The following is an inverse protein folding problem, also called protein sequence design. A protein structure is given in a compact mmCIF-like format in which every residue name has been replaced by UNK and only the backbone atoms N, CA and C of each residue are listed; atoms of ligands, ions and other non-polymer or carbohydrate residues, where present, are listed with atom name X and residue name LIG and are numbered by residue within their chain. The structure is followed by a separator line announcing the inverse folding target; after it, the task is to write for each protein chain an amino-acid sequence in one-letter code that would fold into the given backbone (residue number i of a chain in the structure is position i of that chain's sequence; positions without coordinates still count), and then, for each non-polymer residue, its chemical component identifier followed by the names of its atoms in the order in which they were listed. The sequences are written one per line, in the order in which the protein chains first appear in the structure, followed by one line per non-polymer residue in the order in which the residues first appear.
data_IF_395882900168
#
_entry.id   IF_395882900168
#
_cell.length_a   1.000
_cell.length_b   1.000
_cell.length_c   1.000
_cell.angle_alpha   90.00
_cell.angle_beta   90.00
_cell.angle_gamma   90.00
#
_symmetry.space_group_name_H-M   'P 1'
#
loop_
_entity.id
_entity.type
_entity.pdbx_description
1 polymer ?
#
# COMPACT_ATOMS: atom_id res chain seq x y z
N UNK A 1 5.34 -46.33 43.71
CA UNK A 1 7.33 -45.63 44.16
C UNK A 1 6.87 -44.72 44.52
N UNK A 2 6.06 -44.09 45.50
CA UNK A 2 6.21 -42.56 46.34
C UNK A 2 6.45 -42.10 45.37
N UNK A 3 5.88 -40.66 45.28
CA UNK A 3 5.93 -39.48 44.73
C UNK A 3 6.34 -38.53 45.81
N UNK A 4 7.62 -38.46 46.67
CA UNK A 4 7.94 -38.04 47.48
C UNK A 4 7.62 -36.54 47.26
N UNK A 5 7.08 -35.90 48.12
CA UNK A 5 7.03 -34.39 48.50
C UNK A 5 7.72 -33.74 48.30
N UNK A 6 8.37 -33.02 46.88
CA UNK A 6 9.34 -32.28 46.24
C UNK A 6 9.05 -31.03 46.98
N UNK A 7 9.39 -30.14 47.75
CA UNK A 7 9.30 -28.89 48.28
C UNK A 7 10.03 -28.20 47.33
N UNK A 8 9.59 -27.71 46.39
CA UNK A 8 10.14 -26.60 45.26
C UNK A 8 10.31 -25.49 46.47
N UNK A 9 11.27 -25.00 46.63
CA UNK A 9 11.79 -23.07 46.88
C UNK A 9 11.66 -22.43 46.44
N UNK A 10 10.66 -21.34 46.38
CA UNK A 10 10.49 -20.24 45.09
C UNK A 10 11.88 -19.49 45.17
N UNK A 11 12.99 -19.59 44.66
CA UNK A 11 13.94 -18.13 45.13
C UNK A 11 13.34 -17.33 43.95
N UNK A 12 13.68 -16.24 44.38
CA UNK A 12 13.57 -15.06 43.64
C UNK A 12 15.03 -14.57 43.20
N UNK A 13 15.26 -15.55 42.48
CA UNK A 13 16.92 -14.90 42.28
C UNK A 13 17.29 -14.33 40.74
N UNK A 14 18.11 -13.21 40.32
CA UNK A 14 18.29 -12.79 38.72
C UNK A 14 18.99 -13.26 37.90
N UNK A 15 20.13 -13.79 38.54
CA UNK A 15 21.07 -14.81 38.02
C UNK A 15 21.25 -15.93 37.37
N UNK A 16 21.25 -16.30 35.94
CA UNK A 16 21.06 -16.74 34.62
C UNK A 16 21.97 -18.37 35.06
N UNK A 17 23.28 -18.42 35.80
CA UNK A 17 24.27 -19.66 36.13
C UNK A 17 23.23 -20.33 37.45
N UNK A 18 22.70 -19.87 38.06
CA UNK A 18 22.15 -20.10 39.71
C UNK A 18 21.25 -21.21 39.30
N UNK A 19 20.12 -20.95 38.39
CA UNK A 19 18.95 -21.55 38.08
C UNK A 19 18.34 -22.10 37.12
N UNK A 20 18.83 -24.10 37.21
CA UNK A 20 18.38 -24.73 35.73
C UNK A 20 17.05 -24.50 34.89
N UNK A 21 15.75 -24.59 35.80
CA UNK A 21 14.43 -24.54 35.73
C UNK A 21 14.25 -22.92 36.12
N UNK A 22 13.21 -22.70 35.36
CA UNK A 22 12.73 -21.35 35.33
C UNK A 22 11.32 -21.10 34.96
N UNK A 23 10.44 -20.71 35.50
CA UNK A 23 8.72 -20.89 35.58
C UNK A 23 8.35 -19.65 34.98
N UNK A 24 8.43 -18.92 34.29
CA UNK A 24 7.52 -17.24 33.94
C UNK A 24 6.43 -17.46 34.18
N UNK A 25 5.84 -16.83 35.31
CA UNK A 25 4.42 -16.32 35.53
C UNK A 25 4.16 -15.63 35.27
N UNK A 26 3.60 -15.42 33.59
CA UNK A 26 2.88 -14.56 32.72
C UNK A 26 1.39 -14.56 33.30
N UNK A 27 1.14 -13.11 34.44
CA UNK A 27 -0.11 -13.04 34.79
C UNK A 27 -0.99 -12.55 33.49
N UNK A 28 -2.43 -13.49 33.26
CA UNK A 28 -3.19 -13.51 32.30
C UNK A 28 -3.89 -11.53 32.14
N UNK A 29 -3.78 -10.59 32.96
CA UNK A 29 -4.39 -9.77 32.87
C UNK A 29 -2.93 -8.31 32.46
N UNK A 30 -1.92 -8.66 32.40
CA UNK A 30 -1.13 -7.31 31.71
C UNK A 30 -1.65 -8.04 30.13
N UNK A 31 -2.00 -6.63 29.57
CA UNK A 31 -2.61 -6.37 28.01
C UNK A 31 -1.13 -5.98 27.95
N UNK A 32 -1.14 -6.65 26.82
CA UNK A 32 0.65 -6.24 26.41
C UNK A 32 0.65 -4.88 25.87
N UNK A 33 0.93 -3.87 26.98
CA UNK A 33 1.41 -2.25 27.02
C UNK A 33 2.39 -2.58 26.47
N UNK A 34 2.55 -2.58 24.87
CA UNK A 34 3.75 -2.44 23.91
C UNK A 34 4.66 -1.10 24.89
N UNK A 35 5.36 -1.90 25.47
CA UNK A 35 6.52 -0.91 26.50
C UNK A 35 7.00 -0.08 24.48
N UNK A 36 6.25 1.38 24.65
CA UNK A 36 7.33 2.18 23.87
C UNK A 36 8.49 1.65 24.27
N UNK A 37 9.33 1.65 23.09
CA UNK A 37 10.77 1.35 23.23
C UNK A 37 10.68 2.94 23.96
N UNK A 38 11.04 3.20 25.01
CA UNK A 38 11.72 4.84 25.08
C UNK A 38 12.99 4.93 24.61
N UNK A 39 12.34 5.54 23.05
CA UNK A 39 12.75 5.74 22.07
C UNK A 39 14.18 6.97 22.60
N UNK A 40 15.14 7.11 21.90
CA UNK A 40 16.07 8.58 22.81
C UNK A 40 15.47 9.14 22.30
N UNK A 41 14.97 10.27 23.35
CA UNK A 41 14.12 11.32 22.98
C UNK A 41 15.38 12.53 23.31
N UNK A 42 15.29 13.28 21.95
CA UNK A 42 16.22 14.28 21.76
C UNK A 42 15.46 15.71 21.94
N UNK A 43 16.20 16.85 22.18
CA UNK A 43 15.98 17.79 21.90
C UNK A 43 15.29 18.39 21.09
N UNK A 44 13.88 18.54 20.81
CA UNK A 44 13.38 19.58 19.19
C UNK A 44 14.19 21.11 18.77
N UNK A 45 14.43 21.49 19.55
CA UNK A 45 15.69 22.47 19.79
C UNK A 45 17.31 22.63 20.59
N UNK A 46 18.10 22.69 19.32
CA UNK A 46 18.47 23.21 18.32
C UNK A 46 18.14 21.60 17.15
N UNK A 47 18.05 20.19 17.50
CA UNK A 47 18.22 19.20 16.67
C UNK A 47 17.07 18.91 15.50
N UNK A 48 15.51 19.18 15.81
CA UNK A 48 15.00 18.69 15.05
C UNK A 48 15.03 19.80 13.67
N UNK A 49 14.87 21.04 14.54
CA UNK A 49 14.78 22.40 13.73
C UNK A 49 15.76 22.52 12.46
N UNK A 50 17.11 22.35 12.70
CA UNK A 50 18.58 22.45 11.82
C UNK A 50 18.44 21.19 11.17
N UNK A 51 17.99 19.60 11.33
CA UNK A 51 17.90 18.97 10.38
C UNK A 51 16.35 18.95 9.70
N UNK A 52 15.30 19.41 9.84
CA UNK A 52 14.48 20.53 8.98
C UNK A 52 15.03 21.22 8.29
N UNK A 53 15.84 22.13 8.49
CA UNK A 53 16.12 23.26 7.72
C UNK A 53 17.31 23.30 6.69
N UNK A 54 17.91 22.07 7.15
CA UNK A 54 18.89 21.04 6.06
C UNK A 54 18.12 20.47 4.98
N UNK A 55 17.10 19.77 5.24
CA UNK A 55 16.35 18.59 4.60
C UNK A 55 15.43 19.88 3.52
N UNK A 56 15.14 21.42 4.31
CA UNK A 56 14.19 21.99 3.68
C UNK A 56 15.48 22.66 2.44
N UNK A 57 16.64 23.42 2.73
CA UNK A 57 17.48 23.77 1.72
C UNK A 57 17.92 22.86 0.98
N UNK A 58 18.38 21.74 1.23
CA UNK A 58 18.63 20.51 0.23
C UNK A 58 17.29 20.38 -0.54
N UNK A 59 16.46 20.34 -0.40
CA UNK A 59 14.98 20.00 -1.23
C UNK A 59 14.84 21.31 -2.15
N UNK A 60 14.94 22.47 -2.10
CA UNK A 60 14.85 23.80 -2.67
C UNK A 60 16.41 23.63 -3.45
N UNK A 61 17.40 23.16 -3.16
CA UNK A 61 18.85 23.06 -4.14
C UNK A 61 18.04 22.23 -5.39
N UNK A 62 17.20 20.79 -4.89
CA UNK A 62 16.93 20.06 -5.86
C UNK A 62 16.01 20.42 -6.86
N UNK A 63 15.05 21.10 -6.45
CA UNK A 63 14.17 21.62 -7.24
C UNK A 63 14.79 22.57 -7.93
N UNK A 64 15.66 23.54 -7.36
CA UNK A 64 16.39 24.77 -8.30
C UNK A 64 16.88 24.23 -9.52
N UNK A 65 17.50 23.25 -9.36
CA UNK A 65 18.60 21.96 -10.54
C UNK A 65 17.79 21.57 -11.08
N UNK A 66 16.85 20.88 -10.73
CA UNK A 66 15.84 20.68 -11.73
C UNK A 66 15.07 21.31 -12.48
N UNK A 67 14.46 22.70 -12.18
CA UNK A 67 14.18 23.75 -12.99
C UNK A 67 15.16 24.07 -13.93
N UNK A 68 16.40 24.36 -13.69
CA UNK A 68 17.62 24.76 -14.23
C UNK A 68 17.93 23.88 -15.71
N UNK A 69 18.15 22.47 -15.35
CA UNK A 69 17.82 21.23 -16.80
C UNK A 69 16.73 21.06 -17.29
N UNK A 70 15.64 21.16 -16.70
CA UNK A 70 14.32 20.67 -17.14
C UNK A 70 13.40 21.94 -17.57
N UNK A 71 12.87 22.87 -18.74
CA UNK A 71 12.26 24.04 -18.46
C UNK A 71 10.91 23.11 -18.85
N UNK A 72 10.29 23.65 -18.35
CA UNK A 72 8.59 23.73 -17.96
C UNK A 72 8.25 24.20 -19.77
N UNK A 73 7.24 23.54 -20.46
CA UNK A 73 6.93 23.91 -21.62
C UNK A 73 5.12 24.91 -21.38
N UNK A 74 5.74 25.70 -22.15
CA UNK A 74 4.52 26.47 -21.72
C UNK A 74 3.77 26.74 -22.93
N UNK A 75 2.39 26.57 -22.10
CA UNK A 75 0.94 26.32 -23.37
C UNK A 75 0.42 27.95 -23.78
N UNK A 76 -0.47 27.96 -24.87
CA UNK A 76 -1.16 29.06 -25.06
C UNK A 76 -1.75 29.40 -24.61
N UNK A 77 -1.93 30.84 -24.55
CA UNK A 77 -3.07 31.47 -23.66
C UNK A 77 -4.47 30.92 -23.79
N UNK A 78 -5.15 30.70 -22.99
CA UNK A 78 -6.47 30.21 -22.81
C UNK A 78 -7.21 30.58 -23.73
N UNK A 79 -8.00 29.43 -24.59
CA UNK A 79 -9.17 29.99 -25.78
C UNK A 79 -10.61 29.46 -25.51
N UNK A 80 -11.20 29.68 -24.49
CA UNK A 80 -12.80 29.51 -24.76
C UNK A 80 -13.25 28.68 -25.78
N UNK A 81 -12.51 28.74 -27.43
CA UNK A 81 -12.99 28.66 -28.64
C UNK A 81 -11.82 27.18 -29.05
N UNK A 82 -11.31 26.97 -28.46
CA UNK A 82 -9.87 25.76 -28.55
C UNK A 82 -9.95 25.03 -27.79
N UNK A 83 -10.10 23.63 -27.47
CA UNK A 83 -9.79 22.62 -26.73
C UNK A 83 -8.54 21.90 -26.88
N UNK A 84 -7.33 22.02 -26.05
CA UNK A 84 -6.41 21.06 -26.87
C UNK A 84 -6.74 19.54 -26.15
N UNK A 85 -5.58 18.94 -27.34
CA UNK A 85 -6.06 17.27 -27.59
C UNK A 85 -4.74 17.18 -27.63
N UNK A 86 -4.11 16.55 -26.98
CA UNK A 86 -4.70 15.66 -25.63
C UNK A 86 -4.62 16.66 -24.19
N UNK A 87 -5.59 16.79 -23.60
CA UNK A 87 -5.52 17.62 -22.60
C UNK A 87 -4.87 16.41 -21.38
N UNK A 88 -4.00 16.99 -20.89
CA UNK A 88 -3.44 16.02 -19.71
C UNK A 88 -3.64 16.54 -17.93
N UNK A 89 -3.83 16.11 -17.76
CA UNK A 89 -4.49 16.50 -16.11
C UNK A 89 -2.56 16.26 -15.08
N UNK A 90 -2.05 16.94 -14.08
CA UNK A 90 -0.88 17.06 -13.35
C UNK A 90 -0.83 15.31 -13.08
N UNK A 91 0.48 14.81 -13.03
CA UNK A 91 0.43 13.69 -12.97
C UNK A 91 0.05 12.52 -11.25
N UNK A 92 0.19 13.10 -10.39
CA UNK A 92 -1.16 12.90 -9.23
C UNK A 92 -2.50 12.75 -9.41
N UNK A 93 -2.85 13.53 -10.41
CA UNK A 93 -4.48 13.55 -11.05
C UNK A 93 -4.36 12.60 -12.09
N UNK A 94 -3.34 12.12 -13.06
CA UNK A 94 -3.56 11.59 -14.27
C UNK A 94 -4.12 10.06 -13.80
N UNK A 95 -3.86 9.37 -12.98
CA UNK A 95 -4.39 8.20 -12.55
C UNK A 95 -6.14 8.09 -12.33
N UNK A 96 -6.86 9.04 -11.79
CA UNK A 96 -8.54 9.43 -11.89
C UNK A 96 -8.59 9.74 -13.14
N UNK A 97 -7.90 11.12 -14.09
CA UNK A 97 -8.19 11.05 -15.26
C UNK A 97 -8.47 9.80 -15.94
N UNK A 98 -7.33 9.15 -16.22
CA UNK A 98 -7.72 7.32 -16.79
C UNK A 98 -8.82 6.46 -16.37
N UNK A 99 -8.98 6.85 -15.09
CA UNK A 99 -10.64 5.96 -14.76
C UNK A 99 -11.83 7.22 -15.04
N UNK A 100 -11.68 7.84 -15.09
CA UNK A 100 -13.21 8.98 -15.36
C UNK A 100 -13.12 8.56 -17.02
N UNK A 101 -12.04 7.90 -18.07
CA UNK A 101 -12.45 7.14 -19.25
C UNK A 101 -12.85 6.19 -19.24
N UNK A 102 -12.77 5.17 -18.36
CA UNK A 102 -13.44 4.10 -18.48
C UNK A 102 -14.85 3.93 -18.02
N UNK A 103 -14.90 5.01 -16.63
CA UNK A 103 -16.08 4.60 -15.90
C UNK A 103 -16.95 6.11 -15.93
N UNK A 104 -18.45 5.80 -15.87
CA UNK A 104 -19.58 7.07 -15.95
C UNK A 104 -18.72 8.12 -14.93
N UNK A 105 -18.46 9.76 -15.41
CA UNK A 105 -18.36 10.95 -14.76
C UNK A 105 -18.56 10.48 -13.19
N UNK A 106 -20.06 10.45 -13.35
CA UNK A 106 -20.29 10.68 -11.57
C UNK A 106 -19.48 9.10 -10.97
N UNK A 107 -19.19 8.01 -11.33
CA UNK A 107 -18.86 7.21 -10.43
C UNK A 107 -17.44 7.49 -10.08
N UNK A 108 -16.26 7.57 -11.58
CA UNK A 108 -15.00 7.44 -10.94
C UNK A 108 -14.29 9.43 -10.44
N UNK A 109 -15.26 10.35 -10.99
CA UNK A 109 -14.94 11.67 -10.54
C UNK A 109 -15.35 12.01 -9.38
N UNK A 110 -16.53 11.78 -8.47
CA UNK A 110 -17.39 11.94 -7.58
C UNK A 110 -17.46 10.96 -6.49
N UNK A 111 -17.73 9.87 -7.13
CA UNK A 111 -18.73 8.77 -6.01
C UNK A 111 -17.68 8.05 -5.42
N UNK A 112 -16.21 7.92 -6.55
CA UNK A 112 -14.84 6.66 -5.59
C UNK A 112 -13.93 7.92 -5.06
N UNK A 113 -13.58 9.24 -5.24
CA UNK A 113 -13.29 10.06 -3.98
C UNK A 113 -13.86 10.08 -2.91
N UNK A 114 -15.05 10.69 -2.78
CA UNK A 114 -15.54 10.84 -1.91
C UNK A 114 -16.15 9.81 -0.78
N UNK A 115 -15.93 8.37 -1.53
CA UNK A 115 -15.91 7.16 -0.29
C UNK A 115 -14.33 7.08 -0.23
N UNK A 116 -13.46 7.40 -0.67
CA UNK A 116 -11.89 7.15 -0.11
C UNK A 116 -11.83 8.32 0.93
N UNK A 117 -12.92 9.50 0.90
CA UNK A 117 -12.48 10.70 2.34
C UNK A 117 -13.40 9.82 2.82
N UNK A 118 -14.57 9.36 3.29
CA UNK A 118 -15.42 8.66 4.24
C UNK A 118 -14.72 7.66 4.69
N UNK A 119 -14.02 6.82 3.77
CA UNK A 119 -13.14 5.95 4.24
C UNK A 119 -12.15 5.97 5.46
N UNK A 120 -11.41 7.18 4.60
CA UNK A 120 -10.11 7.18 5.71
C UNK A 120 -10.93 8.10 7.23
N UNK A 121 -12.31 8.97 7.23
CA UNK A 121 -12.69 9.31 8.33
C UNK A 121 -13.20 8.27 9.06
N UNK A 122 -13.83 7.08 8.71
CA UNK A 122 -14.22 6.29 9.42
C UNK A 122 -13.85 5.23 10.00
N UNK A 123 -12.31 4.87 9.69
CA UNK A 123 -11.24 3.84 10.02
C UNK A 123 -11.06 3.75 11.62
N UNK A 124 -10.33 5.40 11.97
CA UNK A 124 -10.11 5.74 12.97
C UNK A 124 -11.02 5.22 14.30
N UNK A 125 -12.35 5.41 13.72
CA UNK A 125 -13.64 4.60 14.77
C UNK A 125 -13.76 2.96 14.96
N UNK A 126 -13.23 2.42 14.12
CA UNK A 126 -13.73 1.26 14.17
C UNK A 126 -11.81 0.20 14.49
N UNK A 127 -11.92 0.05 15.48
CA UNK A 127 -11.35 -1.14 16.42
C UNK A 127 -11.15 -2.57 15.55
N UNK A 128 -10.81 -1.57 14.53
CA UNK A 128 -10.27 -3.17 13.46
C UNK A 128 -8.91 -3.71 14.08
N UNK A 129 -8.74 -5.01 14.92
CA UNK A 129 -7.99 -5.06 15.49
C UNK A 129 -7.15 -6.29 14.20
N UNK A 130 -6.42 -5.10 13.12
CA UNK A 130 -5.40 -6.28 11.80
C UNK A 130 -4.12 -6.84 12.34
N UNK A 131 -4.25 -7.86 12.73
CA UNK A 131 -3.52 -8.65 13.29
C UNK A 131 -2.75 -8.82 11.70
N UNK A 132 -1.43 -8.47 11.84
CA UNK A 132 -0.28 -8.63 10.75
C UNK A 132 -0.52 -10.16 10.38
N UNK A 133 -1.10 -10.96 10.85
CA UNK A 133 -0.89 -12.31 10.62
C UNK A 133 -0.89 -12.52 8.68
N UNK A 134 0.34 -13.30 8.23
CA UNK A 134 -0.02 -13.69 7.03
C UNK A 134 -1.76 -14.22 6.16
N UNK A 135 -2.21 -13.67 4.96
CA UNK A 135 -3.26 -14.05 4.19
C UNK A 135 -3.62 -15.40 4.10
N UNK A 136 -2.74 -16.43 4.82
CA UNK A 136 -3.07 -17.82 4.51
C UNK A 136 -2.77 -18.61 5.97
N UNK A 137 -2.93 -18.02 7.07
CA UNK A 137 -2.72 -18.26 8.81
C UNK A 137 -3.81 -18.94 9.22
N UNK A 138 -5.08 -18.33 8.52
CA UNK A 138 -6.27 -18.90 9.71
C UNK A 138 -6.95 -19.56 8.99
N UNK A 139 -7.89 -19.23 7.96
CA UNK A 139 -9.06 -19.76 7.07
C UNK A 139 -8.97 -20.02 6.07
N UNK A 140 -7.51 -21.25 5.32
CA UNK A 140 -7.19 -20.81 4.05
C UNK A 140 -8.78 -21.24 2.55
N UNK A 141 -9.84 -22.26 3.32
CA UNK A 141 -10.23 -22.23 2.34
C UNK A 141 -11.26 -20.75 2.45
N UNK A 142 -11.68 -20.38 3.48
CA UNK A 142 -12.55 -19.02 3.61
C UNK A 142 -11.93 -17.77 2.70
N UNK A 143 -10.76 -17.93 3.28
CA UNK A 143 -9.48 -16.63 2.57
C UNK A 143 -9.49 -16.78 1.34
N UNK A 144 -9.75 -18.11 0.60
CA UNK A 144 -9.58 -18.51 -0.55
C UNK A 144 -10.92 -18.05 -1.87
N UNK A 145 -11.71 -18.44 -1.23
CA UNK A 145 -13.17 -18.47 -1.35
C UNK A 145 -13.64 -16.57 -1.57
N UNK A 146 -13.60 -16.29 -0.58
CA UNK A 146 -13.44 -14.62 -0.37
C UNK A 146 -12.38 -14.00 -1.35
N UNK A 147 -11.05 -14.16 -1.42
CA UNK A 147 -10.25 -13.76 -2.38
C UNK A 147 -10.46 -13.99 -3.62
N UNK A 148 -10.71 -15.21 -4.12
CA UNK A 148 -11.54 -15.38 -5.28
C UNK A 148 -12.75 -14.79 -5.77
N UNK A 149 -13.47 -14.77 -4.74
CA UNK A 149 -14.81 -13.99 -5.22
C UNK A 149 -14.93 -12.58 -5.48
N UNK A 150 -14.15 -11.88 -4.71
CA UNK A 150 -13.69 -10.66 -4.55
C UNK A 150 -13.11 -9.92 -5.68
N UNK A 151 -12.02 -10.97 -6.39
CA UNK A 151 -10.85 -11.15 -7.54
C UNK A 151 -11.88 -10.46 -8.60
N UNK A 152 -12.97 -11.62 -8.65
CA UNK A 152 -13.47 -12.17 -9.90
C UNK A 152 -14.77 -11.11 -10.26
N UNK A 153 -15.50 -10.61 -8.67
CA UNK A 153 -16.41 -9.46 -8.75
C UNK A 153 -15.71 -7.98 -9.52
N UNK A 154 -14.42 -8.23 -9.23
CA UNK A 154 -13.50 -6.80 -9.47
C UNK A 154 -13.06 -7.08 -10.83
N UNK A 155 -12.89 -8.41 -11.62
CA UNK A 155 -12.50 -8.42 -12.80
C UNK A 155 -13.79 -8.39 -13.56
N UNK A 156 -14.59 -8.94 -13.40
CA UNK A 156 -15.84 -8.58 -14.24
C UNK A 156 -16.96 -7.40 -14.71
N UNK A 157 -16.93 -6.92 -13.47
CA UNK A 157 -17.63 -5.25 -13.58
C UNK A 157 -16.29 -4.50 -14.27
N UNK A 158 -15.29 -4.38 -14.01
CA UNK A 158 -14.26 -3.70 -14.81
C UNK A 158 -14.10 -4.27 -16.27
N UNK A 159 -14.41 -5.37 -16.66
CA UNK A 159 -14.68 -5.56 -17.63
C UNK A 159 -16.31 -5.51 -18.60
N UNK A 160 -16.95 -5.99 -17.87
CA UNK A 160 -18.19 -4.83 -18.30
C UNK A 160 -17.83 -3.59 -18.71
N UNK A 161 -17.31 -2.57 -18.06
CA UNK A 161 -16.89 -1.41 -18.59
C UNK A 161 -15.19 -1.11 -19.28
N UNK A 162 -15.10 -2.17 -20.06
CA UNK A 162 -13.93 -2.59 -21.32
C UNK A 162 -12.78 -1.90 -20.40
N UNK A 163 -12.51 -1.64 -19.10
CA UNK A 163 -11.09 -1.17 -18.10
C UNK A 163 -10.11 -2.09 -17.90
N UNK A 164 -9.40 -2.37 -18.99
CA UNK A 164 -8.56 -3.57 -19.23
C UNK A 164 -7.08 -3.30 -18.60
N UNK A 165 -6.93 -2.03 -18.36
CA UNK A 165 -6.09 -1.66 -17.43
C UNK A 165 -5.72 -1.54 -15.62
N UNK A 166 -7.12 -2.31 -15.53
CA UNK A 166 -7.53 -2.12 -13.90
C UNK A 166 -7.79 -3.77 -13.82
N UNK A 167 -8.15 -4.57 -14.72
CA UNK A 167 -8.37 -6.24 -15.13
C UNK A 167 -7.25 -6.62 -14.75
N UNK A 168 -5.70 -6.51 -15.81
CA UNK A 168 -4.58 -6.91 -15.91
C UNK A 168 -3.85 -6.76 -14.10
N UNK A 169 -3.68 -5.59 -13.66
CA UNK A 169 -3.28 -5.58 -12.34
C UNK A 169 -3.99 -6.41 -11.31
N UNK A 170 -5.12 -6.47 -11.42
CA UNK A 170 -6.27 -7.27 -10.72
C UNK A 170 -5.44 -8.74 -10.51
N UNK A 171 -5.76 -9.41 -11.82
CA UNK A 171 -5.34 -10.65 -12.18
C UNK A 171 -3.41 -11.05 -11.75
N UNK A 172 -2.91 -9.67 -11.54
CA UNK A 172 -1.06 -10.25 -11.54
C UNK A 172 -1.28 -10.16 -9.58
N UNK A 173 -1.97 -9.07 -9.22
CA UNK A 173 -2.31 -9.35 -7.76
C UNK A 173 -2.50 -10.60 -6.83
N UNK A 174 -3.58 -10.88 -7.55
CA UNK A 174 -4.56 -11.96 -7.24
C UNK A 174 -3.45 -13.69 -7.04
N UNK A 175 -3.00 -13.14 -8.62
CA UNK A 175 -2.27 -14.47 -8.86
C UNK A 175 -0.77 -14.56 -7.56
N UNK A 176 -0.14 -13.17 -7.85
CA UNK A 176 0.82 -13.04 -6.93
C UNK A 176 0.50 -13.62 -5.40
N UNK A 177 -0.78 -13.10 -4.95
CA UNK A 177 -1.43 -13.63 -3.39
C UNK A 177 -1.99 -15.22 -3.13
N UNK A 178 -2.07 -16.01 -4.41
CA UNK A 178 -1.74 -17.55 -4.33
C UNK A 178 -0.18 -18.35 -4.32
N UNK A 179 0.66 -17.69 -4.73
CA UNK A 179 2.17 -18.11 -5.05
C UNK A 179 2.14 -19.32 -3.58
N UNK A 180 1.67 -18.76 -2.29
CA UNK A 180 1.93 -19.60 -1.08
C UNK A 180 1.45 -20.88 -1.53
N UNK A 181 0.33 -20.98 -2.24
CA UNK A 181 -0.81 -22.35 -2.05
C UNK A 181 -0.05 -23.57 -2.95
N UNK A 182 0.70 -23.27 -4.23
CA UNK A 182 0.95 -23.86 -5.09
C UNK A 182 2.12 -24.25 -4.92
N UNK A 183 3.28 -23.36 -4.32
CA UNK A 183 4.52 -23.62 -4.15
C UNK A 183 5.20 -23.86 -2.64
N UNK A 184 5.76 -25.18 -2.30
CA UNK A 184 6.11 -25.75 -1.54
C UNK A 184 7.62 -25.26 -0.93
N UNK A 185 7.79 -24.26 -1.56
CA UNK A 185 9.28 -23.83 -2.09
C UNK A 185 9.38 -22.80 -0.59
N UNK A 186 10.92 -22.68 -0.12
CA UNK A 186 11.35 -22.21 1.22
C UNK A 186 11.75 -21.11 0.48
N UNK A 187 11.75 -20.61 -0.39
CA UNK A 187 12.89 -19.54 -0.86
C UNK A 187 12.38 -17.69 -0.40
N UNK A 188 13.69 -17.08 -0.16
CA UNK A 188 13.28 -15.44 0.49
C UNK A 188 11.72 -14.80 -0.23
N UNK A 189 11.47 -15.44 -0.95
CA UNK A 189 10.16 -14.17 -2.00
C UNK A 189 9.23 -14.78 -1.48
N UNK A 190 8.64 -16.37 -1.71
CA UNK A 190 7.94 -17.27 -1.12
C UNK A 190 6.89 -16.81 0.41
N UNK A 191 8.65 -16.99 0.93
CA UNK A 191 8.22 -16.32 2.35
C UNK A 191 7.75 -15.09 2.65
N UNK A 192 8.48 -14.15 1.96
CA UNK A 192 7.73 -12.48 1.86
C UNK A 192 6.57 -12.60 1.43
N UNK A 193 6.24 -13.62 0.31
CA UNK A 193 4.64 -12.79 -0.02
C UNK A 193 3.86 -13.98 1.25
N UNK A 194 4.15 -14.85 1.56
CA UNK A 194 3.19 -16.05 2.99
C UNK A 194 3.07 -14.63 4.25
N UNK A 195 4.35 -13.70 5.17
CA UNK A 195 3.90 -12.74 5.72
C UNK A 195 3.47 -11.90 5.70
N UNK A 196 2.65 -11.41 4.48
CA UNK A 196 2.09 -10.16 3.85
C UNK A 196 0.69 -10.49 4.37
N UNK A 197 0.27 -9.77 4.97
CA UNK A 197 -1.36 -9.92 5.35
C UNK A 197 -2.58 -8.92 4.48
N UNK A 198 -3.81 -9.29 4.46
CA UNK A 198 -4.67 -8.65 3.89
C UNK A 198 -4.47 -7.13 3.58
N UNK A 199 -4.48 -6.82 4.59
CA UNK A 199 -4.24 -5.11 4.60
C UNK A 199 -3.30 -4.72 3.18
N UNK A 200 -2.07 -5.20 3.87
CA UNK A 200 -0.64 -4.90 2.75
C UNK A 200 -1.09 -5.50 0.95
N UNK A 201 -1.61 -6.36 0.73
CA UNK A 201 -2.46 -6.98 -0.83
C UNK A 201 -3.02 -5.89 -0.83
N UNK A 202 -4.29 -5.37 -0.54
CA UNK A 202 -5.50 -4.49 -0.69
C UNK A 202 -4.60 -2.96 -1.48
N UNK A 203 -3.65 -2.88 -0.14
CA UNK A 203 -2.71 -1.47 -0.35
C UNK A 203 -1.68 -1.94 -1.14
N UNK A 204 -1.52 -2.64 -1.79
CA UNK A 204 -0.39 -3.26 -2.75
C UNK A 204 -1.22 -3.22 -4.30
N UNK A 205 -2.51 -3.73 -4.33
CA UNK A 205 -3.17 -3.61 -5.33
C UNK A 205 -3.80 -2.63 -5.81
N UNK A 206 -3.83 -1.41 -4.63
CA UNK A 206 -4.73 -0.16 -4.83
C UNK A 206 -3.24 0.80 -5.72
N UNK A 207 -1.98 0.55 -5.35
CA UNK A 207 -0.68 1.36 -5.70
C UNK A 207 -0.53 0.87 -7.01
N UNK A 208 -0.58 -0.46 -7.35
CA UNK A 208 -0.24 -1.29 -8.78
C UNK A 208 -1.19 -0.67 -9.85
N UNK A 209 -2.72 -0.71 -9.36
CA UNK A 209 -3.68 0.29 -10.33
C UNK A 209 -3.35 1.31 -10.40
N UNK A 210 -3.19 2.41 -9.09
CA UNK A 210 -3.13 3.61 -9.60
C UNK A 210 -1.59 3.82 -10.11
N UNK A 211 -0.61 3.03 -10.14
CA UNK A 211 0.52 3.27 -11.00
C UNK A 211 0.47 2.78 -12.38
N UNK A 212 0.11 2.24 -12.59
CA UNK A 212 -0.73 1.24 -13.95
C UNK A 212 -1.41 2.44 -14.70
N UNK A 213 -2.64 2.64 -14.22
CA UNK A 213 -3.24 3.87 -14.93
C UNK A 213 -2.62 5.39 -15.61
N UNK A 214 -1.43 5.40 -13.99
CA UNK A 214 -0.90 6.66 -14.37
C UNK A 214 0.27 6.74 -15.09
N UNK A 215 0.62 5.22 -15.29
CA UNK A 215 2.02 4.54 -16.76
C UNK A 215 0.83 4.80 -18.06
N UNK A 216 -0.18 4.56 -18.04
CA UNK A 216 -1.56 4.37 -19.27
C UNK A 216 -1.58 5.94 -19.77
N UNK A 217 -1.87 6.81 -18.36
CA UNK A 217 -2.16 8.20 -19.38
C UNK A 217 -0.42 8.85 -18.99
N UNK A 218 0.35 8.33 -18.68
CA UNK A 218 1.29 9.35 -19.03
C UNK A 218 1.91 8.92 -20.36
N UNK A 219 2.23 7.72 -20.94
CA UNK A 219 2.86 7.07 -22.00
C UNK A 219 2.36 6.79 -23.10
N UNK A 220 0.68 6.01 -22.73
CA UNK A 220 -0.01 5.63 -24.05
C UNK A 220 -0.74 6.28 -24.62
N UNK A 221 -1.35 7.32 -23.75
CA UNK A 221 -2.70 7.95 -24.04
C UNK A 221 -1.99 9.17 -25.02
N UNK A 222 -2.35 9.55 -26.59
CA UNK A 222 -2.67 10.01 -27.37
C UNK A 222 -3.56 11.19 -27.96
N UNK A 223 -3.76 11.65 -28.81
CA UNK A 223 -4.92 12.53 -29.39
C UNK A 223 -6.37 11.52 -29.11
N UNK A 224 -7.04 12.59 -28.48
CA UNK A 224 -8.67 12.05 -28.98
C UNK A 224 -9.21 10.61 -28.11
N UNK A 225 -8.26 10.46 -27.51
CA UNK A 225 -8.15 9.29 -26.52
C UNK A 225 -7.98 7.99 -27.16
N UNK A 226 -6.92 8.25 -28.16
CA UNK A 226 -6.59 7.32 -28.92
C UNK A 226 -5.01 6.45 -28.31
N UNK A 227 -5.05 5.04 -28.35
CA UNK A 227 -4.41 4.08 -28.11
C UNK A 227 -2.68 4.69 -29.05
N UNK A 228 -1.62 4.76 -28.13
CA UNK A 228 -0.36 5.28 -29.09
C UNK A 228 0.77 4.02 -28.43
N UNK A 229 2.01 3.81 -29.14
CA UNK A 229 3.00 3.60 -29.00
C UNK A 229 3.75 4.51 -28.62
N UNK A 230 4.19 4.36 -27.40
CA UNK A 230 5.45 6.04 -27.39
C UNK A 230 6.93 5.47 -28.28
N UNK A 231 6.89 4.45 -28.96
CA UNK A 231 8.63 4.15 -29.21
C UNK A 231 7.95 4.12 -30.54
N UNK A 232 6.82 4.68 -31.53
CA UNK A 232 6.42 4.54 -32.52
C UNK A 232 5.91 6.05 -33.18
N UNK A 233 5.23 6.16 -32.16
CA UNK A 233 3.99 7.92 -32.63
C UNK A 233 4.69 9.00 -31.38
N UNK A 234 5.06 8.88 -30.47
CA UNK A 234 6.36 9.33 -29.75
C UNK A 234 5.45 9.83 -28.53
N UNK A 235 5.94 10.73 -27.40
CA UNK A 235 5.17 10.89 -26.47
C UNK A 235 4.14 12.73 -26.11
N UNK A 236 2.91 12.50 -26.26
CA UNK A 236 1.96 13.21 -26.37
C UNK A 236 2.12 14.03 -25.28
#
# INVERSE_FOLDING_TARGET
MSDADRKFEIQRDIDPMAIPKRVAFIAPRVSAQVKSRDEEMVMTFPELILRGLIVMEALVILLALTSLFFDAPLEWIADPNHTPSPAKAPWYFLGIQELLHYFPPVVAGVLIPILVIIALIVIPYFQINIKGEGLWQKDRKRTFIFLTSAAFLICILNAAFKAWAIVIPTLSVYGLSLVPLFSRSSGNAVEWVRRRSLTEWIMLWFVIVVAVLTAVGTFFRGPEWRWTWPWIDGIY
#
